data_IF_858418761723
#
_entry.id   IF_858418761723
#
_cell.length_a   1.000
_cell.length_b   1.000
_cell.length_c   1.000
_cell.angle_alpha   90.00
_cell.angle_beta   90.00
_cell.angle_gamma   90.00
#
_symmetry.space_group_name_H-M   'P 1'
#
loop_
_entity.id
_entity.type
_entity.pdbx_description
1 polymer ?
#
# COMPACT_ATOMS: atom_id res chain seq x y z
N UNK A 1 -55.80 -71.05 35.57
CA UNK A 1 -55.02 -71.29 34.57
C UNK A 1 -55.40 -69.99 33.73
N UNK A 2 -54.50 -69.23 33.78
CA UNK A 2 -54.58 -67.98 33.37
C UNK A 2 -53.48 -67.50 32.44
N UNK A 3 -53.26 -67.19 31.44
CA UNK A 3 -52.33 -66.86 30.32
C UNK A 3 -52.27 -65.45 30.63
N UNK A 4 -50.70 -65.21 30.63
CA UNK A 4 -50.37 -63.77 30.81
C UNK A 4 -50.70 -62.97 28.84
N UNK A 5 -50.93 -61.83 29.13
CA UNK A 5 -51.44 -61.10 27.86
C UNK A 5 -49.88 -60.49 27.62
N UNK A 6 -49.03 -60.80 26.36
CA UNK A 6 -47.28 -60.36 25.90
C UNK A 6 -48.27 -58.91 25.22
N UNK A 7 -47.54 -57.71 25.77
CA UNK A 7 -48.05 -56.17 25.46
C UNK A 7 -47.13 -55.13 25.56
N UNK A 8 -45.64 -55.83 25.30
CA UNK A 8 -44.56 -55.22 25.66
C UNK A 8 -43.56 -54.54 24.63
N UNK A 9 -43.73 -55.13 23.20
CA UNK A 9 -42.81 -55.02 22.04
C UNK A 9 -43.32 -53.65 20.95
N UNK A 10 -44.69 -53.52 20.89
CA UNK A 10 -44.69 -52.69 20.20
C UNK A 10 -45.23 -50.87 20.11
N UNK A 11 -45.10 -50.42 21.52
CA UNK A 11 -44.91 -49.07 22.44
C UNK A 11 -43.74 -49.11 22.75
N UNK A 12 -42.23 -49.67 22.30
CA UNK A 12 -41.19 -49.29 22.15
C UNK A 12 -40.75 -48.79 21.04
N UNK A 13 -41.15 -49.47 20.00
CA UNK A 13 -40.85 -49.23 18.19
C UNK A 13 -41.54 -48.18 18.00
N UNK A 14 -42.57 -47.77 18.36
CA UNK A 14 -43.17 -46.41 18.18
C UNK A 14 -42.72 -45.12 18.88
N UNK A 15 -42.01 -45.36 20.10
CA UNK A 15 -41.59 -44.59 20.64
C UNK A 15 -40.12 -44.03 20.15
N UNK A 16 -39.58 -45.21 20.12
CA UNK A 16 -37.73 -44.87 19.14
C UNK A 16 -38.14 -44.00 17.77
N UNK A 17 -39.33 -44.32 17.01
CA UNK A 17 -39.14 -44.00 15.52
C UNK A 17 -39.59 -42.30 15.75
N UNK A 18 -40.64 -41.84 16.65
CA UNK A 18 -40.68 -40.42 16.88
C UNK A 18 -39.60 -39.65 17.53
N UNK A 19 -38.89 -40.01 18.08
CA UNK A 19 -37.62 -39.72 18.51
C UNK A 19 -36.92 -39.81 17.63
N UNK A 20 -36.27 -40.80 16.98
CA UNK A 20 -35.36 -40.29 15.85
C UNK A 20 -36.12 -39.65 14.44
N UNK A 21 -37.72 -39.44 14.40
CA UNK A 21 -37.75 -38.59 13.61
C UNK A 21 -37.80 -37.04 13.76
N UNK A 22 -38.40 -36.87 15.41
CA UNK A 22 -38.18 -35.34 15.71
C UNK A 22 -36.46 -34.49 16.23
N UNK A 23 -35.65 -35.67 16.26
CA UNK A 23 -34.07 -35.07 16.61
C UNK A 23 -33.75 -34.86 14.99
N UNK A 24 -33.47 -35.76 14.08
CA UNK A 24 -33.95 -35.38 12.50
C UNK A 24 -34.28 -33.94 12.10
N UNK A 25 -35.79 -33.71 12.37
CA UNK A 25 -36.40 -32.43 12.14
C UNK A 25 -36.01 -31.37 12.69
N UNK A 26 -35.51 -31.62 14.62
CA UNK A 26 -34.82 -30.57 15.15
C UNK A 26 -33.45 -30.36 14.45
N UNK A 27 -32.48 -31.18 13.80
CA UNK A 27 -31.50 -30.86 13.43
C UNK A 27 -31.27 -29.93 12.12
N UNK A 28 -32.10 -30.20 11.19
CA UNK A 28 -32.87 -29.88 10.00
C UNK A 28 -33.04 -28.19 9.94
N UNK A 29 -33.91 -28.18 11.23
CA UNK A 29 -34.46 -26.58 10.92
C UNK A 29 -33.64 -26.15 11.89
N UNK A 30 -32.44 -26.60 12.24
CA UNK A 30 -30.90 -25.87 13.19
C UNK A 30 -30.13 -25.34 12.06
N UNK A 31 -30.41 -26.22 11.16
CA UNK A 31 -28.95 -25.80 10.01
C UNK A 31 -29.64 -25.17 9.19
N UNK A 32 -30.88 -24.80 8.82
CA UNK A 32 -31.72 -23.98 8.33
C UNK A 32 -31.70 -22.59 8.94
N UNK A 33 -31.73 -22.44 10.03
CA UNK A 33 -31.72 -21.37 10.58
C UNK A 33 -30.40 -20.92 10.68
N UNK A 34 -28.92 -21.70 10.66
CA UNK A 34 -27.64 -21.27 11.05
C UNK A 34 -27.52 -20.39 8.96
N UNK A 35 -27.95 -21.47 8.17
CA UNK A 35 -27.56 -20.98 6.87
C UNK A 35 -28.46 -19.39 6.89
N UNK A 36 -29.62 -19.23 7.25
CA UNK A 36 -30.59 -18.29 6.65
C UNK A 36 -30.34 -17.19 7.35
N UNK A 37 -29.44 -17.16 8.51
CA UNK A 37 -28.68 -15.99 9.63
C UNK A 37 -27.18 -15.97 8.85
N UNK A 38 -27.00 -16.45 8.30
CA UNK A 38 -25.38 -16.58 8.09
C UNK A 38 -25.29 -15.03 7.55
N UNK A 39 -23.72 -14.15 7.59
CA UNK A 39 -23.68 -12.62 6.97
C UNK A 39 -22.79 -13.26 5.67
N UNK A 40 -22.58 -13.83 5.07
CA UNK A 40 -21.97 -13.97 4.16
C UNK A 40 -22.56 -15.02 3.08
N UNK A 41 -23.29 -14.41 1.95
CA UNK A 41 -23.52 -15.55 1.28
C UNK A 41 -22.88 -17.08 0.82
N UNK A 42 -24.13 -17.73 1.55
CA UNK A 42 -24.27 -19.32 2.07
C UNK A 42 -25.05 -20.02 0.70
N UNK A 43 -25.23 -20.87 0.05
CA UNK A 43 -25.64 -21.74 -0.75
C UNK A 43 -25.12 -23.34 -0.63
N UNK A 44 -25.95 -24.02 -1.37
CA UNK A 44 -25.87 -25.44 -1.30
C UNK A 44 -26.09 -25.99 -2.53
N UNK A 45 -25.11 -27.00 -3.28
CA UNK A 45 -25.68 -26.96 -4.47
C UNK A 45 -25.26 -28.90 -4.41
N UNK A 46 -26.23 -29.49 -5.35
CA UNK A 46 -25.69 -31.33 -5.76
C UNK A 46 -24.73 -30.97 -6.67
N UNK A 47 -24.12 -31.91 -6.34
CA UNK A 47 -22.79 -32.83 -7.81
C UNK A 47 -22.90 -31.92 -9.60
N UNK A 48 -23.72 -31.70 -9.49
CA UNK A 48 -24.23 -31.27 -11.16
C UNK A 48 -24.08 -29.50 -11.14
N UNK A 49 -24.11 -28.87 -9.26
CA UNK A 49 -23.71 -27.49 -9.45
C UNK A 49 -25.56 -26.76 -9.40
N UNK A 50 -26.63 -27.24 -9.16
CA UNK A 50 -28.24 -26.64 -9.31
C UNK A 50 -27.72 -26.93 -8.01
N UNK A 51 -28.51 -25.57 -7.24
CA UNK A 51 -28.30 -24.89 -6.36
C UNK A 51 -29.87 -25.42 -5.50
N UNK A 52 -29.66 -25.72 -4.75
CA UNK A 52 -30.86 -26.35 -3.78
C UNK A 52 -31.11 -25.67 -2.65
N UNK A 53 -30.69 -25.03 -2.20
CA UNK A 53 -30.60 -24.21 -1.02
C UNK A 53 -29.72 -22.57 -1.26
N UNK A 54 -30.54 -21.29 -0.80
CA UNK A 54 -29.30 -20.31 -0.79
C UNK A 54 -29.76 -19.37 0.93
N UNK A 55 -29.22 -19.13 1.26
CA UNK A 55 -29.51 -17.47 2.19
C UNK A 55 -29.97 -16.13 1.06
N UNK A 56 -30.58 -14.98 2.08
CA UNK A 56 -30.67 -14.00 1.68
C UNK A 56 -29.58 -13.17 1.24
N UNK A 57 -28.42 -13.30 1.77
CA UNK A 57 -27.10 -13.10 1.11
C UNK A 57 -26.73 -12.96 -0.06
N UNK A 58 -27.24 -14.40 -0.77
CA UNK A 58 -26.84 -14.78 -1.73
C UNK A 58 -27.72 -13.66 -3.39
N UNK A 59 -29.01 -13.52 -2.75
CA UNK A 59 -30.26 -12.89 -3.29
C UNK A 59 -29.72 -11.11 -3.21
N UNK A 60 -29.07 -10.70 -1.97
CA UNK A 60 -28.65 -9.55 -1.95
C UNK A 60 -27.17 -9.18 -2.81
N UNK A 61 -26.36 -9.81 -2.94
CA UNK A 61 -25.28 -10.00 -4.06
C UNK A 61 -25.42 -10.23 -5.23
N UNK A 62 -26.30 -11.34 -5.62
CA UNK A 62 -26.61 -11.28 -7.04
C UNK A 62 -27.59 -10.33 -7.54
N UNK A 63 -28.64 -9.79 -6.58
CA UNK A 63 -30.07 -9.23 -7.04
C UNK A 63 -30.76 -9.61 -8.13
N UNK A 64 -31.11 -11.43 -7.81
CA UNK A 64 -32.32 -11.87 -7.92
C UNK A 64 -32.81 -12.36 -6.90
N UNK A 65 -34.01 -12.34 -6.70
CA UNK A 65 -35.14 -12.76 -5.90
C UNK A 65 -34.49 -14.89 -5.71
N UNK A 66 -34.75 -15.06 -4.30
CA UNK A 66 -34.65 -16.23 -4.04
C UNK A 66 -35.24 -17.83 -5.12
N UNK A 67 -36.11 -17.40 -5.63
CA UNK A 67 -37.27 -18.41 -6.25
C UNK A 67 -36.19 -18.00 -7.48
N UNK A 68 -35.58 -17.36 -7.64
CA UNK A 68 -34.87 -17.24 -9.42
C UNK A 68 -33.17 -17.77 -9.82
N UNK A 69 -32.82 -17.87 -8.18
CA UNK A 69 -31.58 -18.69 -7.87
C UNK A 69 -31.62 -20.22 -7.41
N UNK A 70 -33.06 -20.79 -6.87
CA UNK A 70 -33.05 -22.11 -6.67
C UNK A 70 -33.65 -22.86 -7.61
N UNK A 71 -33.38 -23.78 -7.50
CA UNK A 71 -33.36 -25.14 -8.91
C UNK A 71 -32.49 -24.56 -10.16
N UNK A 72 -31.66 -23.76 -10.08
CA UNK A 72 -30.59 -23.30 -11.35
C UNK A 72 -29.26 -23.62 -10.77
N UNK A 73 -28.92 -23.88 -12.11
CA UNK A 73 -27.43 -24.24 -12.35
C UNK A 73 -26.77 -23.05 -12.06
N UNK A 74 -25.74 -23.16 -11.24
CA UNK A 74 -24.60 -22.12 -10.74
C UNK A 74 -24.23 -21.78 -11.80
N UNK A 75 -23.91 -22.42 -13.17
CA UNK A 75 -23.51 -21.85 -14.80
C UNK A 75 -24.29 -20.81 -14.94
N UNK A 76 -25.36 -20.43 -14.97
CA UNK A 76 -26.43 -19.84 -15.33
C UNK A 76 -25.88 -18.19 -14.50
N UNK A 77 -25.61 -18.09 -13.98
CA UNK A 77 -24.74 -16.94 -12.90
C UNK A 77 -23.79 -16.56 -13.08
N UNK A 78 -22.47 -17.34 -13.88
CA UNK A 78 -21.00 -17.12 -14.20
C UNK A 78 -20.96 -17.45 -15.99
N UNK A 79 -19.69 -17.34 -16.29
CA UNK A 79 -19.63 -17.20 -17.70
C UNK A 79 -18.83 -18.26 -18.31
N UNK A 80 -18.93 -18.79 -19.68
CA UNK A 80 -18.49 -20.16 -20.32
C UNK A 80 -17.31 -20.48 -19.59
N UNK A 81 -16.61 -19.34 -19.53
CA UNK A 81 -14.64 -19.57 -19.13
C UNK A 81 -14.51 -19.71 -17.68
N UNK A 82 -15.40 -19.09 -16.56
CA UNK A 82 -15.40 -19.26 -15.30
C UNK A 82 -16.03 -20.86 -15.19
N UNK A 83 -17.43 -21.34 -15.45
CA UNK A 83 -17.68 -22.36 -15.15
C UNK A 83 -16.43 -23.56 -15.80
N UNK A 84 -15.42 -23.29 -16.42
CA UNK A 84 -14.58 -24.83 -16.25
C UNK A 84 -13.75 -24.49 -14.60
N UNK A 85 -13.84 -23.37 -14.42
CA UNK A 85 -13.34 -22.85 -13.14
C UNK A 85 -13.86 -24.02 -11.84
N UNK A 86 -15.58 -23.38 -11.72
CA UNK A 86 -16.49 -23.94 -10.91
C UNK A 86 -16.46 -25.34 -11.33
N UNK A 87 -16.35 -25.89 -12.68
CA UNK A 87 -16.36 -27.70 -12.67
C UNK A 87 -15.68 -28.28 -11.98
N UNK A 88 -14.35 -27.18 -12.05
CA UNK A 88 -12.68 -27.71 -11.12
C UNK A 88 -12.74 -27.98 -9.44
N UNK A 89 -13.31 -26.76 -9.45
CA UNK A 89 -13.57 -26.21 -7.80
C UNK A 89 -14.75 -27.58 -7.23
N UNK A 90 -15.59 -28.21 -8.13
CA UNK A 90 -16.88 -28.94 -7.86
C UNK A 90 -15.92 -30.28 -7.56
N UNK A 91 -14.66 -30.84 -8.17
CA UNK A 91 -14.22 -31.68 -8.62
C UNK A 91 -13.80 -32.01 -7.67
N UNK A 92 -12.68 -30.88 -7.01
CA UNK A 92 -11.81 -30.98 -5.81
C UNK A 92 -12.64 -30.90 -4.37
N UNK A 93 -13.69 -30.35 -4.20
CA UNK A 93 -14.71 -30.83 -3.30
C UNK A 93 -14.92 -32.25 -3.91
N UNK A 94 -15.24 -32.77 -4.49
CA UNK A 94 -15.48 -34.60 -4.66
C UNK A 94 -14.32 -35.19 -4.29
N UNK A 95 -12.97 -34.83 -4.97
CA UNK A 95 -11.99 -36.00 -4.54
C UNK A 95 -11.23 -35.07 -3.09
N UNK A 96 -10.83 -33.76 -3.00
CA UNK A 96 -10.28 -33.59 -1.45
C UNK A 96 -11.20 -33.58 -0.05
N UNK A 97 -13.13 -33.47 -0.38
CA UNK A 97 -13.88 -32.87 0.39
C UNK A 97 -13.70 -30.77 0.30
N UNK A 98 -13.09 -30.95 -0.01
CA UNK A 98 -12.86 -28.89 0.07
C UNK A 98 -12.03 -28.10 -0.80
N UNK A 99 -12.42 -27.04 -0.58
CA UNK A 99 -11.52 -26.06 -2.22
C UNK A 99 -11.86 -24.66 -1.07
N UNK A 100 -10.89 -24.08 -1.66
CA UNK A 100 -10.59 -22.80 -0.82
C UNK A 100 -10.11 -21.99 -1.56
N UNK A 101 -10.70 -20.32 -1.68
CA UNK A 101 -10.20 -19.30 -2.59
C UNK A 101 -10.72 -19.65 -3.88
N UNK A 102 -11.27 -20.44 -4.50
CA UNK A 102 -11.62 -20.73 -5.55
C UNK A 102 -12.19 -19.25 -6.33
N UNK A 103 -11.66 -19.15 -7.33
CA UNK A 103 -12.15 -17.87 -7.87
C UNK A 103 -13.37 -17.98 -8.75
N UNK A 104 -14.49 -17.04 -8.32
CA UNK A 104 -16.03 -17.15 -9.19
C UNK A 104 -16.02 -15.99 -9.06
N UNK A 105 -16.70 -15.26 -10.38
CA UNK A 105 -17.43 -13.88 -10.53
C UNK A 105 -18.46 -14.67 -11.29
N UNK A 106 -19.60 -14.40 -10.02
CA UNK A 106 -21.11 -14.34 -10.45
C UNK A 106 -21.54 -13.36 -11.20
N UNK A 107 -22.52 -12.96 -12.32
CA UNK A 107 -22.83 -11.84 -12.86
C UNK A 107 -24.59 -11.73 -12.10
N UNK A 108 -24.36 -10.55 -11.62
CA UNK A 108 -25.68 -10.04 -10.84
C UNK A 108 -26.64 -9.89 -12.19
N UNK A 109 -28.13 -9.82 -11.38
CA UNK A 109 -29.06 -9.47 -12.33
C UNK A 109 -29.11 -8.09 -12.99
N UNK A 110 -28.24 -7.19 -12.86
CA UNK A 110 -27.76 -5.68 -13.37
C UNK A 110 -26.96 -6.28 -14.78
N UNK A 111 -26.63 -7.38 -14.51
CA UNK A 111 -25.21 -7.77 -15.76
C UNK A 111 -23.98 -7.71 -15.23
N UNK A 112 -23.64 -6.93 -13.91
CA UNK A 112 -22.16 -6.27 -13.32
C UNK A 112 -21.61 -7.83 -12.97
N UNK A 113 -20.82 -8.10 -12.89
CA UNK A 113 -19.62 -9.03 -13.28
C UNK A 113 -19.25 -8.76 -11.55
N UNK A 114 -19.13 -9.90 -10.70
CA UNK A 114 -18.93 -9.37 -8.86
C UNK A 114 -18.14 -10.23 -8.89
N UNK A 115 -16.29 -9.63 -8.60
CA UNK A 115 -15.21 -10.22 -7.98
C UNK A 115 -15.62 -11.40 -6.69
N UNK A 116 -15.91 -12.32 -6.59
CA UNK A 116 -16.33 -13.12 -5.16
C UNK A 116 -14.63 -14.46 -5.58
N UNK A 117 -14.39 -15.20 -4.13
CA UNK A 117 -14.03 -16.12 -3.93
C UNK A 117 -15.05 -17.40 -3.48
N UNK A 118 -14.64 -18.27 -3.29
CA UNK A 118 -15.62 -19.43 -3.13
C UNK A 118 -14.85 -20.49 -2.33
N UNK A 119 -15.54 -20.31 -1.18
CA UNK A 119 -14.94 -21.72 -0.11
C UNK A 119 -16.18 -22.95 -0.54
N UNK A 120 -15.89 -24.12 -0.48
CA UNK A 120 -16.81 -24.96 -0.13
C UNK A 120 -16.05 -26.56 0.26
N UNK A 121 -17.11 -26.97 0.98
CA UNK A 121 -16.97 -28.00 1.55
C UNK A 121 -18.25 -29.22 0.83
N UNK A 122 -17.76 -30.73 0.72
CA UNK A 122 -18.03 -31.75 0.56
C UNK A 122 -19.67 -31.65 1.81
N UNK A 123 -20.47 -32.17 0.84
CA UNK A 123 -21.99 -32.01 1.83
C UNK A 123 -21.92 -34.29 1.67
N UNK A 124 -22.02 -34.82 2.59
CA UNK A 124 -22.31 -35.75 2.83
C UNK A 124 -23.58 -36.54 3.47
N UNK A 125 -24.05 -37.90 2.76
CA UNK A 125 -24.77 -38.82 3.65
C UNK A 125 -24.41 -39.28 5.32
N UNK A 126 -25.37 -40.09 5.53
CA UNK A 126 -25.13 -40.94 6.60
C UNK A 126 -24.25 -42.42 6.18
N UNK A 127 -24.12 -42.63 5.24
CA UNK A 127 -23.07 -43.85 4.55
C UNK A 127 -21.38 -43.00 4.31
N UNK A 128 -21.41 -41.40 4.43
CA UNK A 128 -20.74 -41.04 4.03
C UNK A 128 -20.16 -40.65 2.72
N UNK A 129 -21.07 -40.66 1.62
CA UNK A 129 -21.01 -40.29 0.59
C UNK A 129 -21.12 -39.15 -0.01
N UNK A 130 -20.57 -38.35 -0.58
CA UNK A 130 -20.31 -37.40 -1.33
C UNK A 130 -22.02 -36.51 -1.95
N UNK A 131 -23.12 -35.99 -1.56
CA UNK A 131 -24.09 -36.20 -1.81
C UNK A 131 -24.02 -34.45 -2.63
N UNK A 132 -23.54 -33.23 -2.50
CA UNK A 132 -23.67 -32.17 -3.02
C UNK A 132 -22.28 -31.73 -2.27
N UNK A 133 -22.62 -30.07 -2.27
CA UNK A 133 -21.36 -29.43 -1.48
C UNK A 133 -22.12 -27.93 -0.83
N UNK A 134 -21.80 -27.44 -0.04
CA UNK A 134 -22.06 -26.38 0.60
C UNK A 134 -20.83 -25.51 0.41
N UNK A 135 -21.62 -24.40 -0.26
CA UNK A 135 -20.48 -22.92 -0.89
C UNK A 135 -20.55 -21.73 -0.32
N UNK A 136 -19.70 -20.80 0.28
CA UNK A 136 -19.41 -19.61 0.86
C UNK A 136 -19.17 -18.61 -0.19
N UNK A 137 -19.50 -17.82 -0.42
CA UNK A 137 -18.92 -16.76 -1.75
C UNK A 137 -18.46 -15.44 -0.71
N UNK A 138 -17.34 -15.15 -0.74
CA UNK A 138 -16.84 -13.50 -0.21
C UNK A 138 -16.53 -12.74 -1.44
N UNK A 139 -17.22 -11.55 -1.58
CA UNK A 139 -17.42 -10.25 -2.29
C UNK A 139 -16.18 -10.00 -2.22
N UNK A 140 -15.62 -9.46 -2.97
CA UNK A 140 -14.07 -8.85 -2.90
C UNK A 140 -13.98 -7.50 -3.57
N UNK A 141 -15.14 -6.98 -3.77
CA UNK A 141 -15.30 -5.68 -4.22
C UNK A 141 -14.30 -4.48 -3.38
N UNK A 142 -15.20 -4.65 -2.50
CA UNK A 142 -14.25 -3.60 -1.11
C UNK A 142 -13.02 -3.78 -1.01
N UNK A 143 -12.37 -5.11 -0.89
CA UNK A 143 -10.92 -5.56 -0.72
C UNK A 143 -9.84 -4.83 -2.05
N UNK A 144 -10.65 -5.43 -3.24
CA UNK A 144 -10.31 -4.84 -4.23
C UNK A 144 -10.35 -2.98 -4.62
N UNK A 145 -11.43 -2.47 -4.18
CA UNK A 145 -11.31 -1.23 -4.18
C UNK A 145 -10.26 -0.59 -3.35
N UNK A 146 -9.78 -1.20 -2.36
CA UNK A 146 -9.30 -0.59 -0.96
C UNK A 146 -7.63 -0.92 -1.59
N UNK A 147 -7.45 -2.12 -1.83
CA UNK A 147 -6.36 -2.78 -2.94
C UNK A 147 -5.84 -1.03 -3.96
N UNK A 148 -6.77 -1.15 -5.17
CA UNK A 148 -6.79 -0.44 -5.74
C UNK A 148 -6.58 1.37 -5.91
N UNK A 149 -7.07 1.28 -4.54
CA UNK A 149 -6.55 2.88 -3.20
C UNK A 149 -5.28 3.00 -2.90
N UNK A 150 -5.06 2.04 -2.26
CA UNK A 150 -3.60 2.00 -1.86
C UNK A 150 -2.84 2.29 -3.16
N UNK A 151 -2.68 1.43 -4.38
CA UNK A 151 -1.96 1.43 -5.24
C UNK A 151 -1.71 2.59 -5.82
N UNK A 152 -3.20 3.60 -6.07
CA UNK A 152 -3.26 4.48 -6.39
C UNK A 152 -2.89 6.06 -6.00
N UNK A 153 -2.41 5.46 -4.28
CA UNK A 153 -2.00 6.47 -3.63
C UNK A 153 -0.24 6.83 -4.63
N UNK A 154 0.44 5.34 -4.05
CA UNK A 154 1.69 5.26 -4.34
C UNK A 154 2.26 5.53 -5.95
N UNK A 155 1.40 5.11 -6.93
CA UNK A 155 1.43 5.61 -8.11
C UNK A 155 1.23 7.14 -8.30
N UNK A 156 0.10 7.88 -7.50
CA UNK A 156 0.53 9.08 -8.07
C UNK A 156 1.08 10.40 -7.48
N UNK A 157 1.60 9.94 -6.55
CA UNK A 157 2.17 10.22 -5.51
C UNK A 157 4.10 11.30 -6.01
N UNK A 158 3.59 12.35 -6.24
CA UNK A 158 4.67 13.49 -6.57
C UNK A 158 6.19 13.27 -7.00
N UNK A 159 6.51 12.43 -5.20
CA UNK A 159 8.01 12.08 -5.15
C UNK A 159 8.31 10.74 -5.90
N UNK A 160 9.60 10.66 -5.60
CA UNK A 160 9.89 8.70 -6.20
C UNK A 160 10.07 7.09 -5.04
N UNK A 161 9.12 7.02 -5.34
CA UNK A 161 8.21 6.10 -4.19
C UNK A 161 8.58 4.83 -4.31
N UNK A 162 9.34 3.93 -3.72
CA UNK A 162 9.61 2.41 -3.61
C UNK A 162 9.50 1.45 -2.67
N UNK A 163 8.99 0.34 -3.09
CA UNK A 163 8.86 -0.85 -1.57
C UNK A 163 9.69 -1.65 -1.95
N UNK A 164 10.60 -2.33 -1.06
CA UNK A 164 11.50 -3.44 -0.51
C UNK A 164 11.24 -4.17 -0.01
N UNK A 165 12.11 -5.63 -0.10
CA UNK A 165 12.06 -6.40 0.90
C UNK A 165 13.24 -6.54 1.74
N UNK A 166 13.90 -7.08 2.96
CA UNK A 166 14.52 -6.53 3.71
C UNK A 166 16.20 -7.02 3.04
N UNK A 167 16.48 -7.56 2.02
CA UNK A 167 17.41 -7.50 1.44
C UNK A 167 17.45 -6.61 0.43
N UNK A 168 17.15 -5.84 0.07
CA UNK A 168 16.96 -4.16 -0.63
C UNK A 168 16.50 -4.84 -1.98
N UNK A 169 15.51 -6.04 -2.30
CA UNK A 169 15.05 -6.09 -3.20
C UNK A 169 14.05 -5.38 -3.84
N UNK A 170 13.57 -4.14 -4.81
CA UNK A 170 12.59 -3.39 -5.19
C UNK A 170 11.31 -4.81 -5.27
N UNK A 171 10.15 -4.78 -4.84
CA UNK A 171 8.92 -4.56 -4.71
C UNK A 171 8.01 -4.33 -5.84
N UNK A 172 8.15 -3.27 -5.37
CA UNK A 172 7.10 -1.83 -6.09
C UNK A 172 7.77 -0.79 -6.56
N UNK A 173 7.05 0.14 -7.50
CA UNK A 173 7.44 1.50 -7.66
C UNK A 173 6.74 2.35 -8.25
N UNK A 174 6.54 3.54 -8.24
CA UNK A 174 5.48 4.18 -8.94
C UNK A 174 6.09 5.10 -10.07
N UNK A 175 5.62 5.78 -10.66
CA UNK A 175 6.26 6.12 -12.07
C UNK A 175 6.88 7.61 -11.78
N UNK A 176 7.01 8.19 -10.78
CA UNK A 176 7.71 9.02 -10.30
C UNK A 176 9.73 8.66 -9.88
N UNK A 177 9.91 7.03 -9.91
CA UNK A 177 10.54 6.43 -9.90
C UNK A 177 11.36 6.56 -10.92
N UNK A 178 10.79 6.12 -12.31
CA UNK A 178 10.50 5.66 -13.71
C UNK A 178 10.98 7.68 -14.27
N UNK A 179 10.73 8.13 -13.73
CA UNK A 179 10.96 9.51 -14.35
C UNK A 179 12.42 10.16 -13.56
N UNK A 180 12.56 10.25 -12.85
CA UNK A 180 14.08 10.36 -12.06
C UNK A 180 14.93 9.49 -12.37
N UNK A 181 15.33 8.25 -12.92
CA UNK A 181 15.79 6.83 -13.03
C UNK A 181 16.57 7.13 -14.45
N UNK A 182 15.21 7.44 -15.06
CA UNK A 182 15.15 6.99 -16.90
C UNK A 182 14.91 5.37 -17.02
N UNK A 183 15.20 4.46 -16.57
CA UNK A 183 14.87 3.48 -16.28
C UNK A 183 12.84 3.09 -16.28
N UNK A 184 12.46 1.81 -17.37
CA UNK A 184 11.28 1.42 -17.37
C UNK A 184 10.94 0.67 -15.77
N UNK A 185 9.62 0.99 -15.69
CA UNK A 185 9.47 0.15 -14.68
C UNK A 185 9.98 -1.44 -14.28
N UNK A 186 9.48 -2.38 -15.42
CA UNK A 186 9.65 -3.11 -15.74
C UNK A 186 11.49 -3.97 -15.61
N UNK A 187 12.60 -2.54 -15.19
CA UNK A 187 13.85 -2.72 -16.06
C UNK A 187 14.39 -2.41 -14.01
N UNK A 188 13.53 -1.94 -13.33
CA UNK A 188 13.58 -1.57 -11.98
C UNK A 188 12.94 -2.22 -11.35
N UNK A 189 12.06 -3.08 -10.82
CA UNK A 189 10.99 -3.68 -10.02
C UNK A 189 11.43 -5.40 -10.25
N UNK A 190 12.00 -6.07 -9.27
CA UNK A 190 12.50 -7.32 -8.95
C UNK A 190 13.99 -7.49 -9.00
N UNK A 191 14.33 -5.83 -9.16
CA UNK A 191 16.15 -5.95 -9.06
C UNK A 191 16.20 -5.24 -7.59
N UNK A 192 17.52 -5.68 -7.41
CA UNK A 192 18.20 -4.81 -5.95
C UNK A 192 18.35 -3.59 -5.83
N UNK A 193 17.74 -2.52 -4.82
CA UNK A 193 18.56 -1.58 -4.87
C UNK A 193 19.78 -0.82 -5.24
N UNK A 194 21.04 -2.30 -5.02
CA UNK A 194 22.58 -2.05 -4.80
C UNK A 194 22.75 -2.08 -6.33
N UNK A 195 21.53 -1.96 -7.81
CA UNK A 195 21.99 -2.12 -8.33
C UNK A 195 22.31 -0.58 -9.43
N UNK A 196 21.27 0.36 -8.79
CA UNK A 196 21.18 1.78 -9.23
C UNK A 196 22.41 2.82 -8.38
N UNK A 197 22.86 1.99 -7.34
CA UNK A 197 24.25 3.15 -6.42
C UNK A 197 25.44 2.57 -6.70
N UNK A 198 26.53 3.39 -6.34
CA UNK A 198 27.52 3.17 -6.12
C UNK A 198 27.77 2.06 -5.10
N UNK A 199 29.11 1.42 -5.30
CA UNK A 199 29.49 0.05 -4.41
C UNK A 199 29.94 0.95 -3.31
N UNK A 200 29.61 2.32 -2.85
CA UNK A 200 30.31 2.76 -1.48
C UNK A 200 28.97 3.73 -0.79
N UNK A 201 28.34 3.63 -1.73
CA UNK A 201 26.60 4.35 -1.07
C UNK A 201 26.05 2.63 -1.10
N UNK A 202 26.49 1.93 -1.28
CA UNK A 202 25.75 0.50 -0.78
C UNK A 202 26.17 0.34 0.49
N UNK A 203 26.85 0.98 1.18
CA UNK A 203 27.00 0.74 2.43
C UNK A 203 26.10 1.52 3.42
N UNK A 204 26.06 2.96 3.25
CA UNK A 204 24.82 3.86 3.87
C UNK A 204 23.76 3.27 3.29
N UNK A 205 23.47 2.97 2.36
CA UNK A 205 22.07 2.05 2.08
C UNK A 205 21.96 1.10 3.18
N UNK A 206 22.95 -0.06 3.21
CA UNK A 206 22.92 -1.26 3.92
C UNK A 206 22.57 -0.42 5.64
N UNK A 207 22.83 0.25 6.03
CA UNK A 207 23.15 1.07 7.13
C UNK A 207 21.38 1.76 7.28
N UNK A 208 20.90 2.43 6.34
CA UNK A 208 19.70 2.98 6.20
C UNK A 208 18.72 1.91 6.64
N UNK A 209 18.79 0.93 5.69
CA UNK A 209 18.35 -0.23 5.53
C UNK A 209 17.98 -0.96 7.16
N UNK A 210 19.58 -1.48 7.86
CA UNK A 210 18.93 -1.66 9.08
C UNK A 210 18.65 -0.53 9.80
N UNK A 211 18.45 0.46 9.82
CA UNK A 211 17.76 1.50 10.91
C UNK A 211 16.38 1.51 10.85
N UNK A 212 15.67 0.98 9.63
CA UNK A 212 14.60 1.31 8.93
C UNK A 212 13.96 -0.39 9.98
N UNK A 213 15.23 -1.57 10.16
CA UNK A 213 14.47 -2.91 10.99
C UNK A 213 14.34 -2.10 12.48
N UNK A 214 15.37 -1.90 12.61
CA UNK A 214 15.85 -2.12 14.18
C UNK A 214 14.74 -0.65 14.98
N UNK A 215 14.42 -0.05 14.30
CA UNK A 215 14.16 1.42 14.41
C UNK A 215 12.84 2.01 14.23
N UNK A 216 12.21 1.28 13.10
CA UNK A 216 10.94 1.47 12.10
C UNK A 216 11.64 2.94 10.97
N UNK A 217 12.45 3.26 11.23
CA UNK A 217 12.51 4.16 10.09
C UNK A 217 13.67 5.36 10.00
N UNK A 218 14.32 5.60 8.94
CA UNK A 218 15.10 6.74 8.58
C UNK A 218 15.29 7.37 8.03
N UNK A 219 15.32 9.01 7.91
CA UNK A 219 15.37 10.08 7.92
C UNK A 219 16.79 10.87 6.83
N UNK A 220 16.15 11.29 5.67
CA UNK A 220 17.57 12.17 5.30
C UNK A 220 18.83 11.60 4.68
N UNK A 221 18.77 10.01 4.97
CA UNK A 221 19.31 9.02 4.14
C UNK A 221 20.25 9.81 2.90
N UNK A 222 21.58 9.95 3.03
CA UNK A 222 21.68 10.00 1.76
C UNK A 222 21.70 8.70 0.40
N UNK A 223 21.48 8.97 -0.36
CA UNK A 223 21.22 8.01 -1.36
C UNK A 223 21.35 8.82 -3.00
N UNK A 224 22.48 8.76 -3.49
CA UNK A 224 22.70 8.94 -5.18
C UNK A 224 22.63 7.84 -5.86
N UNK A 225 21.35 7.76 -6.78
CA UNK A 225 21.15 7.00 -7.58
C UNK A 225 21.83 6.94 -8.51
N UNK A 226 22.23 6.29 -9.92
CA UNK A 226 22.53 6.42 -11.40
C UNK A 226 21.68 6.33 -12.41
N UNK A 227 20.97 7.19 -12.83
CA UNK A 227 20.23 7.38 -13.98
C UNK A 227 20.57 6.49 -14.89
N UNK A 228 19.64 5.82 -16.11
CA UNK A 228 20.30 5.21 -17.55
C UNK A 228 21.05 6.07 -18.01
N UNK A 229 21.17 7.31 -18.35
CA UNK A 229 22.08 7.96 -18.81
C UNK A 229 23.55 7.91 -18.56
N UNK A 230 23.37 6.94 -17.08
CA UNK A 230 24.92 7.30 -16.00
C UNK A 230 25.10 8.20 -15.14
N UNK A 231 24.37 9.31 -14.93
CA UNK A 231 24.04 10.28 -14.24
C UNK A 231 24.02 10.18 -13.09
N UNK A 232 24.58 10.52 -12.06
CA UNK A 232 24.38 10.60 -10.27
C UNK A 232 23.26 11.84 -10.01
N UNK A 233 22.39 11.12 -9.58
CA UNK A 233 21.56 12.05 -9.00
C UNK A 233 21.60 12.32 -7.52
N UNK A 234 21.54 13.53 -7.02
CA UNK A 234 21.72 13.93 -5.65
C UNK A 234 20.67 13.84 -5.18
N UNK A 235 20.08 12.63 -4.14
CA UNK A 235 19.07 12.34 -3.60
C UNK A 235 18.97 12.31 -1.65
N UNK A 236 17.91 12.41 -1.20
CA UNK A 236 17.69 11.67 0.13
C UNK A 236 16.68 11.24 -0.08
N UNK A 237 17.29 10.29 0.81
CA UNK A 237 15.88 8.92 1.29
C UNK A 237 15.72 8.96 2.85
N UNK A 238 13.73 8.78 2.68
CA UNK A 238 13.33 8.90 4.31
C UNK A 238 12.18 7.72 3.56
N UNK A 239 12.25 6.46 4.44
CA UNK A 239 12.43 5.08 4.74
C UNK A 239 11.65 4.69 5.74
N UNK A 240 10.40 3.92 6.05
CA UNK A 240 9.84 3.33 7.18
C UNK A 240 9.46 2.04 6.48
N UNK A 241 9.63 1.05 8.27
CA UNK A 241 9.45 -0.65 7.90
C UNK A 241 7.62 -0.80 7.16
N UNK A 242 8.01 -1.47 6.56
CA UNK A 242 7.00 -2.60 6.40
C UNK A 242 6.39 -3.20 7.44
N UNK A 243 5.51 -3.61 7.55
CA UNK A 243 4.66 -4.75 8.51
C UNK A 243 3.99 -5.57 8.29
N UNK A 244 3.77 -6.99 8.76
CA UNK A 244 2.83 -7.66 8.57
C UNK A 244 2.10 -7.70 9.70
N UNK A 245 0.39 -7.85 9.46
CA UNK A 245 -0.61 -8.04 11.21
C UNK A 245 -0.17 -8.57 12.61
N UNK A 246 0.84 -9.27 12.16
CA UNK A 246 1.94 -9.87 13.54
C UNK A 246 2.98 -8.76 14.06
N UNK A 247 2.97 -7.76 13.33
CA UNK A 247 3.92 -6.70 13.69
C UNK A 247 5.64 -7.00 13.40
N UNK A 248 5.45 -7.74 12.32
CA UNK A 248 6.94 -8.34 12.04
C UNK A 248 7.48 -7.13 10.78
N UNK A 249 8.48 -6.94 10.41
CA UNK A 249 9.19 -6.10 9.51
C UNK A 249 9.17 -7.03 8.77
N UNK A 250 9.00 -7.14 7.49
CA UNK A 250 8.86 -7.68 6.26
C UNK A 250 9.36 -6.81 4.81
N UNK A 251 9.86 -5.65 5.44
CA UNK A 251 10.04 -4.76 4.24
C UNK A 251 10.38 -3.16 4.17
N UNK A 252 10.32 -2.34 3.57
CA UNK A 252 10.43 -0.73 3.49
C UNK A 252 9.70 -0.43 2.47
N UNK A 253 9.17 0.55 3.07
CA UNK A 253 8.94 1.99 2.09
C UNK A 253 9.69 3.03 1.53
N UNK A 254 10.51 3.47 0.82
CA UNK A 254 11.21 4.41 0.96
C UNK A 254 10.30 5.62 -0.19
N UNK A 255 10.83 6.51 0.11
CA UNK A 255 10.65 7.88 -0.94
C UNK A 255 12.04 8.75 -0.73
N UNK A 256 12.07 9.21 -2.29
CA UNK A 256 13.48 9.64 -2.88
C UNK A 256 13.05 11.15 -2.82
N UNK A 257 14.39 12.06 -2.57
CA UNK A 257 14.17 12.95 -2.92
C UNK A 257 14.70 13.95 -3.55
N UNK A 258 14.57 14.38 -4.74
CA UNK A 258 15.86 15.26 -5.63
C UNK A 258 16.33 16.31 -4.91
N UNK A 259 17.44 16.59 -4.55
CA UNK A 259 18.04 17.57 -4.59
C UNK A 259 18.71 18.67 -5.24
N UNK A 260 18.73 17.95 -6.66
CA UNK A 260 19.03 18.74 -7.31
C UNK A 260 18.89 20.27 -7.97
N UNK A 261 17.40 20.42 -7.68
CA UNK A 261 16.87 22.10 -7.50
C UNK A 261 17.63 22.77 -6.31
N UNK A 262 17.59 21.88 -4.75
CA UNK A 262 17.95 22.46 -3.51
C UNK A 262 19.13 22.63 -3.91
N UNK A 263 20.28 21.99 -4.14
CA UNK A 263 21.69 22.22 -4.42
C UNK A 263 22.29 23.30 -5.29
N UNK A 264 21.47 23.56 -6.41
CA UNK A 264 21.29 24.92 -7.32
C UNK A 264 21.05 26.14 -7.01
N UNK A 265 19.79 26.35 -5.85
CA UNK A 265 19.36 27.55 -5.07
C UNK A 265 20.57 27.67 -3.67
N UNK A 266 21.27 26.71 -3.45
CA UNK A 266 22.10 27.06 -2.26
C UNK A 266 23.84 27.49 -3.17
N UNK A 267 23.66 27.15 -4.11
CA UNK A 267 25.05 27.42 -5.01
C UNK A 267 25.16 28.80 -5.21
N UNK A 268 23.93 28.86 -5.82
CA UNK A 268 23.47 30.49 -6.34
C UNK A 268 23.71 31.73 -5.17
N UNK A 269 23.14 30.84 -3.58
CA UNK A 269 23.11 32.05 -2.61
C UNK A 269 24.43 32.09 -1.85
N UNK A 270 25.29 31.10 -2.21
CA UNK A 270 26.71 30.86 -2.05
C UNK A 270 27.09 31.98 -2.80
N UNK A 271 26.99 32.43 -3.98
CA UNK A 271 27.45 33.37 -4.84
C UNK A 271 27.33 34.30 -4.61
N UNK A 272 26.07 34.37 -4.28
CA UNK A 272 25.63 35.98 -4.30
C UNK A 272 26.14 36.35 -3.13
N UNK A 273 26.12 35.53 -1.68
CA UNK A 273 26.81 35.90 -0.48
C UNK A 273 28.13 36.40 -0.62
N UNK A 274 28.75 35.86 -1.58
CA UNK A 274 30.50 35.59 -1.96
C UNK A 274 30.39 37.21 -2.70
N UNK A 275 29.83 37.14 -3.73
CA UNK A 275 29.77 38.75 -4.21
C UNK A 275 29.53 39.93 -3.33
N UNK A 276 28.32 39.55 -2.13
CA UNK A 276 27.90 40.92 -1.41
C UNK A 276 29.52 41.05 -0.74
N UNK A 277 29.99 39.83 -0.15
CA UNK A 277 31.02 40.57 0.65
C UNK A 277 32.18 41.39 0.04
N UNK A 278 32.62 40.59 -0.41
CA UNK A 278 33.98 41.24 -1.69
C UNK A 278 32.82 42.94 -1.51
N UNK A 279 32.07 43.33 -1.98
CA UNK A 279 31.80 44.50 -2.57
C UNK A 279 31.18 45.37 -0.91
N UNK A 280 31.30 44.70 -0.08
CA UNK A 280 31.18 45.26 1.57
C UNK A 280 32.75 45.59 1.96
N UNK A 281 33.92 44.34 1.50
CA UNK A 281 34.71 44.83 1.69
C UNK A 281 35.82 46.28 0.98
N UNK A 282 35.01 46.09 -0.29
CA UNK A 282 35.35 47.40 -1.01
C UNK A 282 34.82 48.60 -0.76
N UNK A 283 33.63 48.84 -0.29
CA UNK A 283 32.85 49.82 0.37
C UNK A 283 33.79 50.46 1.46
N UNK A 284 34.42 49.08 2.28
CA UNK A 284 35.18 49.90 3.95
C UNK A 284 36.43 50.77 3.08
N UNK A 285 36.97 50.22 2.25
CA UNK A 285 38.09 50.14 1.78
C UNK A 285 38.10 51.88 1.00
N UNK A 286 36.86 51.80 0.31
CA UNK A 286 36.70 53.30 -0.17
C UNK A 286 36.13 54.53 1.08
N UNK A 287 35.72 54.07 1.99
CA UNK A 287 35.31 54.52 3.39
C UNK A 287 36.89 54.70 4.02
N UNK A 288 37.35 54.47 4.28
CA UNK A 288 38.69 54.64 4.95
C UNK A 288 39.49 55.51 4.11
N UNK A 289 39.53 55.39 2.74
CA UNK A 289 40.04 56.31 1.57
C UNK A 289 39.61 57.79 2.16
N UNK A 290 37.82 57.53 2.24
CA UNK A 290 36.96 59.08 2.27
C UNK A 290 37.82 59.63 3.66
N UNK A 291 37.73 59.08 4.51
CA UNK A 291 37.83 59.51 5.43
C UNK A 291 39.66 60.51 5.98
N UNK A 292 39.77 59.14 5.17
CA UNK A 292 41.09 59.50 5.06
C UNK A 292 41.95 61.13 4.15
N UNK A 293 41.04 61.64 3.35
CA UNK A 293 41.31 62.35 2.48
C UNK A 293 40.25 63.71 3.19
N UNK A 294 39.08 63.46 4.14
CA UNK A 294 38.82 64.46 4.93
C UNK A 294 39.56 65.25 6.47
N UNK A 295 40.03 63.76 6.38
CA UNK A 295 41.15 64.23 7.91
C UNK A 295 42.38 65.08 7.37
N UNK A 296 42.96 64.88 5.80
CA UNK A 296 43.67 65.42 5.96
C UNK A 296 43.35 67.06 4.98
N UNK A 297 41.74 67.31 4.79
CA UNK A 297 41.63 68.38 3.98
C UNK A 297 41.54 69.43 5.79
N UNK A 298 41.08 68.56 6.59
CA UNK A 298 40.74 69.20 7.89
C UNK A 298 42.38 69.92 8.36
N UNK A 299 43.39 69.00 8.16
CA UNK A 299 44.85 69.16 8.92
C UNK A 299 45.77 70.19 8.02
N UNK A 300 45.31 70.38 6.45
CA UNK A 300 45.77 71.33 5.89
C UNK A 300 45.07 72.30 5.77
N UNK A 301 43.89 72.82 6.62
CA UNK A 301 43.20 73.80 6.38
C UNK A 301 43.67 74.63 7.92
N UNK A 302 43.34 73.75 9.22
CA UNK A 302 44.36 74.56 10.25
C UNK A 302 45.83 74.76 9.87
N UNK A 303 46.18 74.11 9.06
CA UNK A 303 47.55 74.33 8.98
C UNK A 303 47.62 75.85 8.48
N UNK A 304 47.04 75.79 7.04
CA UNK A 304 46.38 77.47 6.31
C UNK A 304 46.33 78.47 7.23
N UNK A 305 45.28 78.29 8.11
CA UNK A 305 44.94 79.33 8.93
C UNK A 305 45.73 79.89 9.95
N UNK A 306 46.96 79.05 10.76
CA UNK A 306 47.85 78.54 11.46
C UNK A 306 48.74 79.85 10.75
N UNK A 307 49.12 79.75 9.51
CA UNK A 307 50.05 80.47 8.16
C UNK A 307 49.82 82.27 8.71
N UNK A 308 48.27 81.91 7.92
CA UNK A 308 47.97 83.39 8.11
C UNK A 308 47.75 83.68 9.16
N UNK A 309 47.87 83.07 10.43
CA UNK A 309 47.54 84.08 11.44
C UNK A 309 49.20 84.52 12.29
N UNK A 310 50.30 83.83 11.46
CA UNK A 310 51.31 84.50 11.16
C UNK A 310 51.65 85.05 10.57
N UNK A 311 51.57 85.28 9.28
CA UNK A 311 51.56 86.36 8.69
C UNK A 311 51.17 87.38 8.87
N UNK A 312 49.78 87.64 9.10
CA UNK A 312 49.28 88.87 10.09
C UNK A 312 49.97 89.28 11.09
N UNK A 313 50.38 88.53 12.17
CA UNK A 313 51.55 88.83 13.19
C UNK A 313 52.95 89.61 12.64
N UNK A 314 53.07 89.42 11.05
CA UNK A 314 54.60 89.58 10.58
C UNK A 314 54.22 90.76 9.51
N UNK A 315 53.46 91.28 9.53
CA UNK A 315 52.45 92.51 9.00
C UNK A 315 53.42 93.75 9.53
N UNK A 316 54.25 94.44 9.43
CA UNK A 316 54.96 95.64 9.73
C UNK A 316 53.39 96.99 10.00
N UNK A 317 52.94 97.09 10.95
CA UNK A 317 51.95 98.60 10.68
C UNK A 317 52.82 99.68 10.60
N UNK A 318 52.50 99.97 8.97
CA UNK A 318 52.75 100.74 7.99
C UNK A 318 51.53 101.94 8.17
N UNK A 319 52.31 103.01 9.48
CA UNK A 319 51.98 103.99 9.79
C UNK A 319 51.44 105.21 8.42
#
# INVERSE_FOLDING_TARGET
MATPLDGGTAVQAHVGSVRADGAAADGALAADIIIANAPDPVFVSDLEGKILTANEAVSELLGFRRDEVLEQSLSRFISEEETREFTAALREVVERGVTRDARLNPRAATGEVIPTTLNASALRDSEGKVIGAIGVLRDMRELDKARAYAESLIENAPDPVFVSDLEGKILQTNEAVSQLLGFRRDEVVEQSLSRFISPEETREFTAALREVVERGVTRNARLNPRAATGEVIPTTLNASALRDPEGNVIGAIGVLRDMRAYEEVVRDLEQSKTELQEKILDLEKFEEVVVGRELKMIALEKELESLKQELATLRPSSG
#
